data_IF_965507925263
#
_entry.id   IF_965507925263
#
_cell.length_a   1.000
_cell.length_b   1.000
_cell.length_c   1.000
_cell.angle_alpha   90.00
_cell.angle_beta   90.00
_cell.angle_gamma   90.00
#
_symmetry.space_group_name_H-M   'P 1'
#
loop_
_entity.id
_entity.type
_entity.pdbx_description
1 polymer ?
#
# COMPACT_ATOMS: atom_id res chain seq x y z
N UNK A 1 -2.54 4.75 -18.44
CA UNK A 1 -1.46 4.96 -17.84
C UNK A 1 -0.22 3.68 -18.72
N UNK A 2 -1.11 3.10 -19.65
CA UNK A 2 -0.32 2.13 -20.91
C UNK A 2 -0.35 0.73 -20.13
N UNK A 3 -0.52 0.51 -19.06
CA UNK A 3 -0.06 -0.68 -18.03
C UNK A 3 0.65 -1.04 -17.58
N UNK A 4 0.81 -2.29 -16.87
CA UNK A 4 2.17 -2.59 -15.61
C UNK A 4 3.01 -2.45 -16.70
N UNK A 5 4.39 -2.19 -16.13
CA UNK A 5 6.16 -1.54 -16.57
C UNK A 5 6.11 -2.95 -17.25
N UNK A 6 6.30 -4.03 -16.76
CA UNK A 6 6.80 -5.69 -17.12
C UNK A 6 5.50 -6.61 -17.34
N UNK A 7 4.18 -5.59 -18.04
CA UNK A 7 2.99 -6.36 -18.50
C UNK A 7 2.51 -6.70 -17.65
N UNK A 8 0.98 -6.83 -17.22
CA UNK A 8 0.09 -7.03 -16.48
C UNK A 8 0.60 -8.26 -15.75
N UNK A 9 1.30 -9.13 -16.59
CA UNK A 9 1.18 -10.50 -15.05
C UNK A 9 2.36 -10.49 -14.30
N UNK A 10 3.09 -8.82 -13.91
CA UNK A 10 4.04 -8.70 -13.16
C UNK A 10 3.08 -7.99 -12.29
N UNK A 11 2.02 -8.02 -12.43
CA UNK A 11 1.34 -7.18 -11.41
C UNK A 11 0.83 -8.19 -9.89
N UNK A 12 1.23 -7.59 -8.88
CA UNK A 12 1.50 -7.67 -7.34
C UNK A 12 0.12 -7.81 -6.68
N UNK A 13 -0.08 -6.18 -6.80
CA UNK A 13 -1.09 -5.23 -5.78
C UNK A 13 -1.41 -4.63 -6.28
N UNK A 14 -2.60 -4.00 -5.88
CA UNK A 14 -3.16 -2.82 -6.23
C UNK A 14 -3.99 -1.42 -4.86
N UNK A 15 -2.81 -0.48 -4.81
CA UNK A 15 -4.31 0.08 -3.91
C UNK A 15 -4.98 1.23 -4.93
N UNK A 16 -6.74 0.65 -4.70
CA UNK A 16 -7.20 1.12 -5.88
C UNK A 16 -7.76 2.82 -5.44
N UNK A 17 -7.58 3.30 -4.24
CA UNK A 17 -8.61 4.38 -3.92
C UNK A 17 -7.37 5.62 -2.90
N UNK A 18 -6.48 5.83 -3.43
CA UNK A 18 -5.54 6.25 -2.36
C UNK A 18 -4.79 5.65 -1.27
N UNK A 19 -3.85 6.20 -0.59
CA UNK A 19 -3.33 5.14 0.35
C UNK A 19 -4.23 4.88 1.94
N UNK A 20 -5.76 5.59 1.91
CA UNK A 20 -6.54 4.96 2.93
C UNK A 20 -6.86 3.76 2.48
N UNK A 21 -7.10 3.18 1.48
CA UNK A 21 -7.69 1.87 1.91
C UNK A 21 -6.69 0.93 1.13
N UNK A 22 -7.74 -0.61 1.79
CA UNK A 22 -7.13 -1.42 1.93
C UNK A 22 -6.26 -2.01 0.57
N UNK A 23 -5.12 -2.97 0.08
CA UNK A 23 -4.64 -3.19 -0.85
C UNK A 23 -5.76 -4.21 -1.11
N UNK A 24 -5.58 -4.99 -2.62
CA UNK A 24 -6.32 -5.77 -3.22
C UNK A 24 -4.69 -6.33 -3.99
N UNK A 25 -4.92 -7.64 -4.27
CA UNK A 25 -4.50 -8.95 -4.47
C UNK A 25 -4.26 -8.77 -6.07
N UNK A 26 -3.99 -9.66 -6.70
CA UNK A 26 -3.89 -9.82 -8.31
C UNK A 26 -5.47 -10.53 -8.48
N UNK A 27 -5.65 -11.57 -7.89
CA UNK A 27 -6.99 -12.01 -8.66
C UNK A 27 -7.98 -11.09 -8.34
N UNK A 28 -8.07 -10.15 -7.23
CA UNK A 28 -8.89 -9.42 -6.99
C UNK A 28 -8.79 -8.33 -7.53
N UNK A 29 -7.64 -7.76 -8.61
CA UNK A 29 -7.43 -6.81 -9.68
C UNK A 29 -8.10 -6.84 -10.81
N UNK A 30 -7.67 -8.24 -10.97
CA UNK A 30 -8.44 -8.61 -12.85
C UNK A 30 -9.97 -8.74 -12.68
N UNK A 31 -11.18 -8.36 -11.59
CA UNK A 31 -12.24 -8.41 -11.74
C UNK A 31 -12.72 -7.56 -10.92
N UNK A 32 -12.19 -6.47 -10.27
CA UNK A 32 -12.77 -5.48 -10.13
C UNK A 32 -12.95 -4.19 -10.76
N UNK A 33 -14.09 -3.99 -10.36
CA UNK A 33 -14.44 -2.70 -11.06
C UNK A 33 -14.45 -1.38 -10.30
N UNK A 34 -14.12 -0.35 -10.98
CA UNK A 34 -13.48 0.87 -10.21
C UNK A 34 -15.01 1.98 -9.52
N UNK A 35 -15.65 1.24 -8.47
CA UNK A 35 -17.13 1.50 -8.35
C UNK A 35 -16.86 1.06 -6.95
N UNK A 36 -17.66 2.27 -6.23
CA UNK A 36 -17.84 2.29 -4.23
C UNK A 36 -18.13 0.79 -3.71
N UNK A 37 -19.60 0.33 -4.61
CA UNK A 37 -20.14 -1.01 -3.86
C UNK A 37 -19.19 -2.57 -3.67
N UNK A 38 -18.77 -2.68 -5.22
CA UNK A 38 -17.42 -3.47 -5.92
C UNK A 38 -16.19 -3.74 -5.05
N UNK A 39 -15.59 -2.75 -4.68
CA UNK A 39 -14.35 -2.49 -4.17
C UNK A 39 -14.92 -2.78 -2.64
N UNK A 40 -15.83 -2.02 -2.31
CA UNK A 40 -16.00 -2.17 -0.97
C UNK A 40 -16.46 -3.99 -0.35
N UNK A 41 -16.84 -4.48 -1.60
CA UNK A 41 -17.43 -6.05 -1.32
C UNK A 41 -15.94 -7.42 -1.36
N UNK A 42 -14.82 -6.52 -1.92
CA UNK A 42 -13.44 -7.05 -2.04
C UNK A 42 -12.57 -6.63 -1.11
N UNK A 43 -13.61 -5.83 0.26
CA UNK A 43 -12.39 -5.48 0.99
C UNK A 43 -11.38 -4.28 1.08
N UNK A 44 -11.90 -3.78 0.18
CA UNK A 44 -11.43 -2.10 0.25
C UNK A 44 -12.37 -1.59 -0.12
N UNK A 45 -11.95 0.25 -0.76
CA UNK A 45 -12.64 0.94 -1.05
C UNK A 45 -12.12 1.84 -2.61
N UNK A 46 -13.08 2.99 -2.79
CA UNK A 46 -12.77 3.77 -3.98
C UNK A 46 -11.84 5.21 -3.41
N UNK A 47 -12.44 5.13 -2.11
CA UNK A 47 -11.58 6.46 -1.48
C UNK A 47 -11.76 7.67 -2.61
N UNK A 48 -10.16 8.41 -2.94
CA UNK A 48 -10.21 9.38 -4.27
C UNK A 48 -10.29 8.58 -5.31
N UNK A 49 -10.18 7.56 -5.81
CA UNK A 49 -9.61 6.93 -6.74
C UNK A 49 -9.03 7.10 -7.35
N UNK A 50 -7.21 7.66 -6.21
CA UNK A 50 -6.07 7.37 -6.66
C UNK A 50 -5.33 5.77 -6.73
N UNK A 51 -5.53 5.42 -8.06
CA UNK A 51 -4.57 3.77 -8.01
C UNK A 51 -3.71 3.89 -7.73
N UNK A 52 -3.08 3.17 -7.16
CA UNK A 52 -1.35 2.61 -6.84
C UNK A 52 -1.16 1.28 -7.13
N UNK A 53 -0.52 0.96 -8.55
CA UNK A 53 -0.26 -0.61 -8.89
C UNK A 53 1.22 -0.53 -8.14
N UNK A 54 1.18 -2.11 -7.76
CA UNK A 54 2.81 -2.76 -7.67
C UNK A 54 3.15 -3.82 -8.24
N UNK A 55 3.83 -3.71 -8.65
CA UNK A 55 4.40 -4.95 -9.62
C UNK A 55 5.36 -5.94 -8.37
N UNK A 56 5.70 -6.83 -8.77
CA UNK A 56 6.57 -8.14 -8.43
C UNK A 56 7.91 -7.53 -7.86
N UNK A 57 8.22 -6.54 -8.55
CA UNK A 57 9.32 -6.11 -7.95
C UNK A 57 9.38 -5.48 -6.58
N UNK A 58 8.25 -4.77 -6.31
CA UNK A 58 7.66 -3.94 -4.85
C UNK A 58 7.95 -4.95 -3.88
N UNK A 59 8.56 -4.59 -2.78
CA UNK A 59 8.17 -5.58 -1.34
C UNK A 59 7.37 -4.38 -0.57
N UNK A 60 6.03 -5.04 -0.43
CA UNK A 60 4.78 -4.94 0.11
C UNK A 60 4.42 -4.53 1.57
N UNK A 61 5.99 -5.21 2.01
CA UNK A 61 5.86 -4.52 3.63
C UNK A 61 6.76 -3.32 4.10
N UNK A 62 8.21 -3.14 2.98
CA UNK A 62 8.56 -2.25 3.21
C UNK A 62 7.42 -1.02 2.46
N UNK A 63 6.69 -0.99 1.57
CA UNK A 63 5.27 -0.46 0.64
C UNK A 63 4.47 0.49 2.04
N UNK A 64 3.60 -0.58 2.90
CA UNK A 64 2.94 -0.48 3.47
C UNK A 64 3.59 0.27 4.96
N UNK A 65 4.62 -0.38 5.19
CA UNK A 65 5.83 0.36 5.98
C UNK A 65 5.77 1.92 5.90
N UNK A 66 6.15 2.61 4.90
CA UNK A 66 5.94 3.60 4.37
C UNK A 66 4.88 4.62 4.50
N UNK A 67 3.96 3.92 4.24
CA UNK A 67 2.37 4.45 4.41
C UNK A 67 2.33 4.50 5.76
N UNK A 68 2.31 3.65 6.88
CA UNK A 68 2.28 3.84 8.29
C UNK A 68 3.02 4.90 8.55
N UNK A 69 4.36 5.10 8.03
CA UNK A 69 5.33 6.53 8.25
C UNK A 69 4.77 7.53 8.33
N UNK A 70 3.64 7.67 7.14
CA UNK A 70 3.45 8.78 6.48
C UNK A 70 2.13 9.42 7.65
N UNK A 71 1.35 8.19 8.09
CA UNK A 71 0.53 8.46 8.65
C UNK A 71 0.39 8.77 9.89
N UNK A 72 1.64 8.24 10.84
CA UNK A 72 2.33 9.15 11.88
C UNK A 72 2.70 10.64 11.92
N UNK A 73 3.11 10.72 11.00
CA UNK A 73 3.73 11.85 10.65
C UNK A 73 2.75 13.20 10.50
N UNK A 74 1.74 12.37 9.66
CA UNK A 74 1.00 13.43 9.52
C UNK A 74 -0.79 13.50 10.16
N UNK A 75 -0.58 12.62 11.18
CA UNK A 75 -1.23 12.62 12.51
C UNK A 75 -1.24 13.49 13.20
N UNK A 76 -2.52 14.41 13.48
CA UNK A 76 -2.42 15.42 14.27
C UNK A 76 -2.25 15.47 16.09
N UNK A 77 -2.42 13.96 16.10
CA UNK A 77 -2.05 13.38 17.82
C UNK A 77 -3.38 13.93 18.74
N UNK A 78 -4.53 14.24 18.23
CA UNK A 78 -5.63 14.53 19.00
C UNK A 78 -6.06 13.63 19.85
N UNK A 79 -6.76 12.51 19.31
CA UNK A 79 -7.15 11.18 19.88
C UNK A 79 -6.14 10.34 20.28
N UNK A 80 -5.99 9.99 21.05
CA UNK A 80 -4.81 8.89 21.87
C UNK A 80 -4.81 7.40 20.94
N UNK A 81 -5.90 6.62 20.58
CA UNK A 81 -5.56 5.30 19.68
C UNK A 81 -4.88 6.02 17.90
N UNK A 82 -5.19 6.58 17.69
CA UNK A 82 -4.50 7.37 16.21
C UNK A 82 -3.33 8.32 16.93
N UNK A 83 -3.11 8.58 18.09
CA UNK A 83 -1.47 9.68 18.06
C UNK A 83 -0.74 8.26 18.56
N UNK A 84 -0.86 7.07 19.46
CA UNK A 84 0.12 6.12 20.05
C UNK A 84 -0.16 5.28 19.01
N UNK A 85 -1.44 4.89 18.45
CA UNK A 85 -1.52 3.68 17.72
C UNK A 85 -0.64 3.46 16.11
N UNK A 86 -0.90 4.66 15.96
CA UNK A 86 0.05 5.04 14.23
C UNK A 86 1.58 5.18 14.39
N UNK A 87 2.55 5.33 15.65
CA UNK A 87 3.72 5.00 16.22
C UNK A 87 3.87 3.57 16.26
N UNK A 88 2.72 2.70 16.54
CA UNK A 88 3.16 1.28 17.27
C UNK A 88 2.77 0.60 15.99
N UNK A 89 1.85 1.08 15.12
CA UNK A 89 1.88 0.57 13.85
C UNK A 89 2.88 0.35 12.90
N UNK A 90 3.88 1.26 12.99
CA UNK A 90 5.04 1.71 11.90
C UNK A 90 5.92 0.54 12.74
N UNK A 91 6.53 1.22 13.92
CA UNK A 91 7.32 0.49 14.98
C UNK A 91 7.53 -1.07 14.29
N UNK A 92 6.07 -1.42 14.45
CA UNK A 92 6.06 -3.12 14.73
C UNK A 92 6.70 -3.27 12.89
N UNK A 93 6.30 -2.66 12.11
CA UNK A 93 6.05 -2.69 10.79
C UNK A 93 7.19 -2.59 10.35
N UNK A 94 8.27 -1.65 11.14
CA UNK A 94 9.56 -1.93 10.95
C UNK A 94 10.50 -2.39 11.35
N UNK A 95 10.28 -3.55 12.67
CA UNK A 95 10.58 -4.79 12.91
C UNK A 95 10.51 -6.14 11.57
N UNK A 96 9.21 -6.13 11.50
CA UNK A 96 8.82 -7.02 10.41
C UNK A 96 9.40 -6.94 8.73
N UNK A 97 9.71 -5.85 8.35
CA UNK A 97 10.59 -5.41 7.60
C UNK A 97 11.64 -6.02 7.30
N UNK A 98 12.71 -5.87 8.64
CA UNK A 98 13.78 -6.15 8.54
C UNK A 98 14.19 -7.51 9.26
N UNK A 99 12.80 -8.48 9.02
CA UNK A 99 12.60 -10.19 10.37
C UNK A 99 13.12 -10.00 11.57
N UNK A 100 13.29 -9.20 12.21
CA UNK A 100 13.27 -8.40 13.54
C UNK A 100 12.26 -8.92 14.59
N UNK A 101 10.79 -9.82 14.04
CA UNK A 101 9.60 -9.66 15.04
C UNK A 101 9.37 -10.97 15.11
N UNK A 102 8.65 -10.85 16.15
CA UNK A 102 8.04 -12.49 16.41
C UNK A 102 6.64 -13.03 15.90
N UNK A 103 6.55 -14.21 15.02
CA UNK A 103 5.51 -14.31 14.38
C UNK A 103 3.64 -13.88 15.60
N UNK A 104 4.05 -14.40 16.45
CA UNK A 104 2.88 -14.07 17.26
C UNK A 104 2.42 -12.25 17.24
N UNK A 105 3.72 -11.46 16.53
CA UNK A 105 3.75 -9.91 16.57
C UNK A 105 2.45 -9.56 15.37
N UNK A 106 2.04 -10.61 14.41
CA UNK A 106 1.70 -10.29 13.13
C UNK A 106 0.02 -10.16 13.48
N UNK A 107 -1.17 -11.11 14.63
CA UNK A 107 -1.89 -10.93 15.05
C UNK A 107 -2.12 -9.92 16.27
N UNK A 108 -1.00 -9.35 17.07
CA UNK A 108 -1.26 -8.60 17.36
C UNK A 108 -1.27 -7.10 16.82
N UNK A 109 -0.66 -7.02 15.53
CA UNK A 109 -0.25 -5.95 14.32
C UNK A 109 -1.79 -5.67 14.30
N UNK A 110 -2.62 -7.25 13.79
CA UNK A 110 -4.00 -6.98 13.51
C UNK A 110 -5.19 -6.37 14.81
N UNK A 111 -4.61 -6.48 15.61
CA UNK A 111 -5.56 -6.82 16.84
C UNK A 111 -5.40 -4.85 17.02
N UNK A 112 -4.16 -4.46 16.95
CA UNK A 112 -3.78 -3.03 17.27
C UNK A 112 -4.52 -2.16 16.22
N UNK A 113 -4.39 -2.67 14.65
CA UNK A 113 -4.88 -1.95 13.40
C UNK A 113 -6.40 -1.73 13.79
N UNK A 114 -7.16 -3.11 14.91
CA UNK A 114 -8.79 -2.75 14.98
C UNK A 114 -9.34 -2.18 16.56
N UNK A 115 -8.12 -2.15 17.02
CA UNK A 115 -8.20 -0.78 18.12
C UNK A 115 -8.02 0.77 17.36
N UNK A 116 -7.57 1.04 16.86
CA UNK A 116 -6.95 1.78 16.14
C UNK A 116 -8.95 2.70 15.52
N UNK A 117 -9.40 1.54 14.50
CA UNK A 117 -10.43 1.05 13.46
C UNK A 117 -12.04 1.67 14.40
N UNK A 118 -12.23 2.82 13.95
CA UNK A 118 -13.67 3.33 14.53
C UNK A 118 -13.47 4.00 15.94
N UNK A 119 -12.39 3.99 16.40
CA UNK A 119 -11.89 4.82 18.09
C UNK A 119 -11.09 6.09 17.40
N UNK A 120 -11.23 6.49 16.89
CA UNK A 120 -10.35 7.88 16.46
C UNK A 120 -11.33 8.86 16.03
N UNK A 121 -11.29 10.27 16.47
CA UNK A 121 -12.21 11.44 16.16
C UNK A 121 -12.66 11.47 14.24
N UNK A 122 -11.59 10.99 13.94
CA UNK A 122 -11.85 11.11 12.63
C UNK A 122 -11.35 10.11 11.54
N UNK A 123 -11.33 9.88 10.39
CA UNK A 123 -11.01 8.82 9.52
C UNK A 123 -9.42 8.67 9.32
N UNK A 124 -8.85 9.89 9.76
CA UNK A 124 -7.42 9.07 9.47
C UNK A 124 -6.96 8.08 10.58
N UNK A 125 -7.30 7.88 11.48
CA UNK A 125 -7.02 6.59 12.14
C UNK A 125 -7.50 5.25 11.29
N UNK A 126 -8.88 5.24 10.65
CA UNK A 126 -9.21 3.98 9.71
C UNK A 126 -7.83 4.41 8.85
N UNK A 127 -7.76 5.01 8.19
CA UNK A 127 -7.03 5.70 7.03
C UNK A 127 -5.47 4.80 7.45
N UNK A 128 -5.08 4.81 8.48
CA UNK A 128 -4.04 4.44 9.16
C UNK A 128 -3.57 2.86 9.58
N UNK A 129 -5.12 2.50 9.79
CA UNK A 129 -4.96 0.88 10.27
C UNK A 129 -5.84 0.56 8.53
N UNK A 130 -6.47 0.95 7.88
CA UNK A 130 -6.78 -0.20 6.88
C UNK A 130 -5.18 -0.89 5.61
N UNK A 131 -4.32 0.47 5.88
CA UNK A 131 -3.38 -0.23 4.64
C UNK A 131 -2.65 -1.69 5.55
N UNK A 132 -2.67 -1.63 6.61
CA UNK A 132 -1.70 -2.75 7.74
C UNK A 132 -2.78 -3.87 7.30
N UNK A 133 -4.20 -3.79 7.74
CA UNK A 133 -4.99 -4.99 7.40
C UNK A 133 -4.99 -5.35 6.00
N UNK A 134 -5.00 -4.61 4.83
CA UNK A 134 -4.64 -5.01 3.90
C UNK A 134 -3.44 -6.03 3.78
N UNK A 135 -2.62 -5.75 4.04
CA UNK A 135 -1.13 -6.27 3.98
C UNK A 135 -0.89 -7.57 4.39
N UNK A 136 -1.62 -7.78 5.63
CA UNK A 136 -2.05 -8.72 6.32
C UNK A 136 -2.69 -10.20 5.95
N UNK A 137 -3.90 -9.31 5.59
CA UNK A 137 -5.00 -10.40 4.42
C UNK A 137 -4.06 -11.03 3.32
N UNK A 138 -3.28 -10.22 2.89
CA UNK A 138 -3.12 -10.74 1.76
C UNK A 138 -1.27 -11.04 1.54
N UNK A 139 -0.71 -10.79 2.26
CA UNK A 139 0.85 -10.70 2.15
C UNK A 139 1.27 -11.46 3.83
N UNK A 140 0.19 -11.81 4.40
CA UNK A 140 0.83 -13.01 5.76
C UNK A 140 1.77 -13.13 5.88
N UNK A 141 2.15 -14.48 4.56
CA UNK A 141 3.12 -15.01 4.10
C UNK A 141 4.43 -14.19 3.77
N UNK A 142 4.59 -12.79 3.01
CA UNK A 142 5.71 -12.22 2.46
C UNK A 142 6.70 -12.31 4.38
N UNK A 143 5.29 -11.82 5.06
CA UNK A 143 5.73 -11.39 6.41
C UNK A 143 6.72 -12.80 7.31
N UNK A 144 5.78 -14.02 7.18
CA UNK A 144 6.60 -15.04 7.57
C UNK A 144 7.64 -15.33 7.43
N UNK A 145 7.71 -15.44 6.00
CA UNK A 145 8.89 -15.75 5.35
C UNK A 145 10.27 -15.03 5.59
N UNK A 146 9.99 -13.94 5.54
CA UNK A 146 10.53 -12.96 6.14
C UNK A 146 11.22 -12.94 7.20
N UNK A 147 10.74 -13.27 8.37
CA UNK A 147 10.56 -13.52 9.61
C UNK A 147 11.81 -14.77 9.81
N UNK A 148 11.60 -15.96 9.10
CA UNK A 148 12.08 -17.12 9.22
C UNK A 148 13.80 -17.16 8.61
N UNK A 149 13.32 -16.48 7.37
CA UNK A 149 15.08 -16.09 6.82
C UNK A 149 15.01 -14.18 5.95
N UNK A 150 15.73 -13.86 7.62
CA UNK A 150 15.52 -12.27 7.31
C UNK A 150 16.88 -12.37 6.37
N UNK A 151 17.84 -13.12 6.35
CA UNK A 151 19.05 -12.79 5.06
C UNK A 151 18.77 -13.22 4.16
N UNK A 152 17.73 -14.07 3.61
CA UNK A 152 16.90 -14.13 2.43
C UNK A 152 16.28 -13.00 1.52
N UNK A 153 16.12 -11.80 2.36
CA UNK A 153 15.51 -10.74 1.79
C UNK A 153 16.87 -9.60 1.08
N UNK A 154 16.60 -9.28 -0.01
CA UNK A 154 17.72 -8.33 -0.91
C UNK A 154 16.96 -6.98 -0.55
N UNK A 155 17.28 -6.42 0.24
CA UNK A 155 17.09 -5.01 0.55
C UNK A 155 17.29 -3.80 -0.57
N UNK A 156 18.33 -4.14 -1.42
CA UNK A 156 18.79 -3.31 -2.74
C UNK A 156 18.20 -3.50 -3.33
N UNK A 157 17.90 -4.57 -3.89
CA UNK A 157 17.13 -4.97 -5.24
C UNK A 157 15.55 -4.77 -5.33
N UNK A 158 15.38 -4.70 -3.99
CA UNK A 158 13.66 -4.36 -3.84
C UNK A 158 13.49 -2.54 -3.51
N UNK A 159 14.48 -2.09 -3.15
CA UNK A 159 14.38 -0.36 -3.10
C UNK A 159 14.23 -0.08 -4.65
N UNK A 160 13.30 0.45 -4.83
CA UNK A 160 12.02 1.37 -6.08
C UNK A 160 13.17 2.75 -6.12
N UNK A 161 13.84 2.39 -7.22
CA UNK A 161 14.79 3.96 -7.72
C UNK A 161 13.61 4.44 -8.60
N UNK A 162 13.64 5.75 -8.45
CA UNK A 162 12.82 6.88 -9.40
C UNK A 162 13.21 5.90 -10.53
N UNK A 163 11.77 6.07 -11.10
CA UNK A 163 12.09 5.39 -12.73
C UNK A 163 12.78 6.37 -13.68
N UNK A 164 13.87 6.07 -13.88
CA UNK A 164 15.38 6.29 -14.76
C UNK A 164 14.63 6.76 -16.41
N UNK A 165 13.32 6.59 -16.73
CA UNK A 165 12.93 6.82 -18.02
C UNK A 165 13.27 6.20 -19.19
N UNK A 166 13.91 5.13 -19.42
CA UNK A 166 13.20 3.98 -20.85
C UNK A 166 11.86 4.48 -20.85
N UNK A 167 11.33 5.17 -22.09
CA UNK A 167 10.17 6.73 -22.33
C UNK A 167 9.34 5.50 -22.64
N UNK A 168 8.23 5.53 -21.30
CA UNK A 168 6.98 5.40 -21.81
C UNK A 168 7.36 6.78 -22.64
N UNK A 169 6.85 6.31 -24.10
CA UNK A 169 6.79 7.85 -25.05
C UNK A 169 5.45 8.21 -25.03
N UNK A 170 5.28 9.02 -24.10
CA UNK A 170 3.79 9.54 -23.24
C UNK A 170 3.14 10.70 -24.41
N UNK A 171 4.52 11.09 -25.35
CA UNK A 171 4.30 12.10 -26.18
C UNK A 171 3.57 11.33 -26.83
N UNK A 172 3.57 10.52 -27.74
CA UNK A 172 3.03 9.43 -28.75
C UNK A 172 1.17 9.20 -28.29
N UNK A 173 1.68 8.44 -26.87
CA UNK A 173 -0.03 8.12 -26.14
C UNK A 173 -0.76 9.72 -26.22
N UNK A 174 -0.56 10.27 -25.50
CA UNK A 174 -1.25 11.92 -25.60
C UNK A 174 -1.63 12.33 -26.34
N UNK A 175 -0.33 12.17 -27.65
CA UNK A 175 -0.76 12.69 -29.38
C UNK A 175 -2.31 11.71 -29.52
N UNK A 176 -2.50 10.42 -29.18
CA UNK A 176 -3.68 9.62 -29.80
C UNK A 176 -4.32 9.54 -28.86
N UNK A 177 -4.63 10.26 -27.69
CA UNK A 177 -5.56 9.93 -26.43
C UNK A 177 -5.96 10.99 -25.88
N UNK A 178 -5.06 12.11 -26.04
CA UNK A 178 -4.67 13.33 -24.86
C UNK A 178 -5.97 14.30 -25.78
N UNK A 179 -7.06 14.45 -25.03
CA UNK A 179 -7.76 15.53 -25.67
C UNK A 179 -7.69 16.65 -24.40
N UNK A 180 -7.03 16.48 -23.29
CA UNK A 180 -6.85 17.15 -21.93
C UNK A 180 -5.21 18.15 -22.41
N UNK A 181 -6.24 19.75 -21.65
CA UNK A 181 -4.53 20.11 -21.54
C UNK A 181 -3.47 20.39 -20.89
N UNK A 182 -2.66 19.02 -21.02
CA UNK A 182 -1.74 19.03 -20.21
C UNK A 182 -0.56 20.25 -20.58
N UNK A 183 0.10 20.96 -19.49
CA UNK A 183 0.95 21.88 -19.61
C UNK A 183 2.36 21.21 -20.91
N UNK A 184 2.31 22.40 -21.78
CA UNK A 184 3.36 22.10 -23.07
C UNK A 184 4.47 23.04 -22.01
N UNK A 185 5.32 22.25 -22.18
CA UNK A 185 6.77 22.87 -21.54
C UNK A 185 7.00 24.00 -22.87
N UNK A 186 6.58 25.78 -22.17
CA UNK A 186 7.41 26.79 -22.69
C UNK A 186 9.19 26.68 -23.10
#
# INVERSE_FOLDING_TARGET
CGGMRNGWNSLQACIPGGSSVPVLNRDQCDEALMEFDDLRSKGSGLGTAAVTMFDDSVDMVGAIRRLSHFYKHESCGQCTPCREGTSWLEDVLIRMEKGDADKREIPMLEEISRQIEGQTICALGDAAAWPVQGLLRHFKKNIEDRIDNPDSFDAEAAFQKSWSGDPFANDEWVKEHGDGLAYSKA
#
